data_IF_318649006478
#
_entry.id   IF_318649006478
#
_cell.length_a   1.000
_cell.length_b   1.000
_cell.length_c   1.000
_cell.angle_alpha   90.00
_cell.angle_beta   90.00
_cell.angle_gamma   90.00
#
_symmetry.space_group_name_H-M   'P 1'
#
loop_
_entity.id
_entity.type
_entity.pdbx_description
1 polymer ?
#
# COMPACT_ATOMS: atom_id res chain seq x y z
N UNK A 1 4.48 -35.47 -35.82
CA UNK A 1 5.48 -35.02 -34.94
C UNK A 1 5.22 -33.57 -35.08
N UNK A 2 5.08 -32.50 -33.85
CA UNK A 2 4.71 -31.24 -33.69
C UNK A 2 5.58 -31.13 -33.02
N UNK A 3 6.36 -29.81 -33.69
CA UNK A 3 7.77 -29.18 -33.45
C UNK A 3 7.17 -28.39 -32.23
N UNK A 4 7.96 -28.53 -31.14
CA UNK A 4 7.78 -27.78 -29.66
C UNK A 4 8.05 -25.88 -29.75
N UNK A 5 7.70 -25.14 -30.30
CA UNK A 5 7.86 -24.19 -30.21
C UNK A 5 8.97 -23.75 -28.90
N UNK A 6 10.19 -22.88 -29.26
CA UNK A 6 10.76 -22.03 -28.16
C UNK A 6 10.08 -20.41 -27.67
N UNK A 7 9.72 -20.35 -26.34
CA UNK A 7 9.27 -19.09 -26.06
C UNK A 7 9.68 -17.90 -26.09
N UNK A 8 11.07 -18.13 -26.37
CA UNK A 8 11.93 -16.61 -26.52
C UNK A 8 12.65 -16.59 -28.11
N UNK A 9 12.07 -17.38 -29.58
CA UNK A 9 12.21 -17.11 -30.70
C UNK A 9 11.30 -15.84 -30.80
N UNK A 10 12.06 -14.69 -31.70
CA UNK A 10 11.37 -13.64 -31.55
C UNK A 10 10.32 -13.75 -33.02
N UNK A 11 9.46 -13.11 -32.70
CA UNK A 11 7.87 -13.33 -33.65
C UNK A 11 8.54 -12.79 -35.17
N UNK A 12 8.15 -14.18 -36.37
CA UNK A 12 8.45 -12.93 -37.76
C UNK A 12 7.74 -11.93 -37.98
N UNK A 13 8.39 -10.78 -38.34
CA UNK A 13 7.54 -9.50 -38.80
C UNK A 13 7.34 -10.37 -40.01
N UNK A 14 6.21 -10.13 -40.40
CA UNK A 14 5.11 -10.35 -41.46
C UNK A 14 5.43 -8.96 -42.00
N UNK A 15 6.44 -8.95 -43.62
CA UNK A 15 6.44 -7.52 -43.82
C UNK A 15 4.86 -7.39 -44.62
N UNK A 16 3.56 -6.71 -44.27
CA UNK A 16 2.57 -5.97 -44.77
C UNK A 16 2.80 -4.89 -46.10
N UNK A 17 3.46 -5.45 -46.83
CA UNK A 17 3.34 -4.76 -48.21
C UNK A 17 2.02 -4.48 -48.56
N UNK A 18 1.44 -3.43 -47.84
CA UNK A 18 -0.24 -2.72 -47.92
C UNK A 18 0.49 -1.84 -49.33
N UNK A 19 -0.50 -2.36 -50.84
CA UNK A 19 -0.18 -1.26 -51.93
C UNK A 19 -1.37 -0.24 -51.23
N UNK A 20 -0.66 0.94 -51.22
CA UNK A 20 -1.56 2.21 -50.95
C UNK A 20 -2.01 2.59 -52.10
N UNK A 21 -3.29 2.77 -52.65
CA UNK A 21 -3.52 3.48 -53.85
C UNK A 21 -4.18 4.81 -53.43
N UNK A 22 -3.50 5.95 -53.70
CA UNK A 22 -3.60 7.17 -53.39
C UNK A 22 -4.96 7.49 -54.05
N UNK A 23 -6.09 7.51 -53.36
CA UNK A 23 -7.33 8.11 -54.11
C UNK A 23 -8.07 8.76 -52.52
N UNK A 24 -7.68 9.89 -52.93
CA UNK A 24 -8.60 10.69 -51.78
C UNK A 24 -10.40 10.71 -52.23
N UNK A 25 -10.89 9.89 -51.55
CA UNK A 25 -12.49 9.58 -51.32
C UNK A 25 -12.47 10.84 -50.18
N UNK A 26 -13.32 11.79 -50.48
CA UNK A 26 -14.47 12.59 -49.55
C UNK A 26 -15.32 11.49 -49.27
N UNK A 27 -15.83 10.89 -48.07
CA UNK A 27 -17.09 10.45 -47.79
C UNK A 27 -18.18 11.08 -47.78
N UNK A 28 -19.68 10.52 -48.54
CA UNK A 28 -20.35 11.57 -48.16
C UNK A 28 -20.40 12.70 -46.82
N UNK A 29 -20.28 12.00 -46.28
CA UNK A 29 -20.51 12.61 -44.70
C UNK A 29 -18.83 13.50 -44.48
N UNK A 30 -18.39 14.28 -45.67
CA UNK A 30 -17.74 15.24 -45.07
C UNK A 30 -16.31 15.07 -44.77
N UNK A 31 -15.73 13.72 -44.28
CA UNK A 31 -14.64 13.36 -43.18
C UNK A 31 -13.48 13.57 -44.41
N UNK A 32 -12.57 14.68 -44.56
CA UNK A 32 -11.21 14.50 -44.99
C UNK A 32 -10.21 13.81 -43.95
N UNK A 33 -9.37 13.18 -44.13
CA UNK A 33 -8.38 12.32 -43.95
C UNK A 33 -7.14 12.66 -44.52
N UNK A 34 -5.76 13.34 -44.26
CA UNK A 34 -5.19 13.43 -44.57
C UNK A 34 -3.38 12.38 -44.40
N UNK A 35 -3.32 11.91 -45.13
CA UNK A 35 -2.31 10.64 -45.13
C UNK A 35 -1.10 11.55 -45.29
N UNK A 36 0.17 12.18 -44.36
CA UNK A 36 1.64 11.92 -44.82
C UNK A 36 2.19 10.79 -44.72
N UNK A 37 3.34 10.62 -45.52
CA UNK A 37 4.16 9.97 -45.41
C UNK A 37 5.56 10.55 -44.63
N UNK A 38 5.77 10.06 -43.54
CA UNK A 38 7.26 10.74 -42.84
C UNK A 38 8.63 10.54 -43.16
N UNK A 39 9.43 11.23 -44.18
CA UNK A 39 10.47 11.43 -44.84
C UNK A 39 11.43 10.79 -44.07
N UNK A 40 11.26 10.22 -42.63
CA UNK A 40 12.86 9.76 -41.99
C UNK A 40 12.76 8.26 -41.75
N UNK A 41 11.71 7.44 -41.27
CA UNK A 41 11.51 6.03 -41.16
C UNK A 41 9.80 5.36 -41.98
N UNK A 42 9.73 5.91 -43.09
CA UNK A 42 8.59 5.47 -43.98
C UNK A 42 7.31 4.98 -43.08
N UNK A 43 6.95 5.50 -42.19
CA UNK A 43 5.84 5.51 -41.61
C UNK A 43 4.83 6.59 -41.92
N UNK A 44 3.63 6.27 -41.71
CA UNK A 44 2.63 6.65 -42.62
C UNK A 44 1.81 7.38 -40.86
N UNK A 45 1.55 8.29 -41.22
CA UNK A 45 0.99 9.38 -40.25
C UNK A 45 -0.70 9.58 -40.80
N UNK A 46 -1.14 9.02 -39.73
CA UNK A 46 -2.65 9.40 -40.49
C UNK A 46 -3.22 10.86 -39.31
N UNK A 47 -3.52 11.59 -39.85
CA UNK A 47 -4.52 12.25 -38.90
C UNK A 47 -5.84 12.02 -39.38
N UNK A 48 -6.70 12.10 -38.26
CA UNK A 48 -8.31 12.07 -38.19
C UNK A 48 -8.75 13.69 -38.25
N UNK A 49 -9.21 14.33 -38.74
CA UNK A 49 -10.05 15.75 -38.44
C UNK A 49 -11.17 14.77 -38.03
N UNK A 50 -11.54 15.29 -37.34
CA UNK A 50 -12.86 14.65 -36.48
C UNK A 50 -13.86 15.80 -37.46
N UNK A 51 -14.98 15.04 -37.67
CA UNK A 51 -16.50 16.09 -38.38
C UNK A 51 -16.29 17.01 -38.19
N UNK A 52 -16.50 18.82 -38.27
CA UNK A 52 -17.19 19.50 -38.13
C UNK A 52 -18.64 19.57 -37.90
N UNK A 53 -18.68 18.65 -36.74
CA UNK A 53 -20.23 18.92 -36.41
C UNK A 53 -20.58 19.84 -35.47
N UNK A 54 -20.95 21.37 -35.28
CA UNK A 54 -21.06 22.09 -34.34
C UNK A 54 -21.46 22.09 -32.95
N UNK A 55 -21.71 20.98 -32.92
CA UNK A 55 -22.31 19.97 -31.55
C UNK A 55 -21.02 19.53 -30.60
N UNK A 56 -20.26 19.21 -31.28
CA UNK A 56 -18.52 18.40 -30.80
C UNK A 56 -17.26 19.45 -30.30
N UNK A 57 -17.50 20.50 -31.11
CA UNK A 57 -17.13 22.19 -30.41
C UNK A 57 -17.63 22.58 -28.63
N UNK A 58 -17.60 21.61 -28.05
CA UNK A 58 -16.98 21.68 -26.84
C UNK A 58 -15.98 21.98 -26.93
N UNK A 59 -15.52 23.20 -27.02
CA UNK A 59 -14.14 23.39 -26.94
C UNK A 59 -13.64 23.21 -25.38
N UNK A 60 -12.63 22.56 -25.64
CA UNK A 60 -11.85 22.53 -24.63
C UNK A 60 -11.50 23.97 -24.32
N UNK A 61 -12.08 25.17 -23.86
CA UNK A 61 -11.29 26.06 -23.39
C UNK A 61 -10.24 25.42 -22.63
N UNK A 62 -8.59 25.45 -23.24
CA UNK A 62 -7.57 25.31 -22.41
C UNK A 62 -8.14 25.88 -21.08
N UNK A 63 -8.27 24.90 -19.93
CA UNK A 63 -8.24 25.47 -18.77
C UNK A 63 -7.09 26.73 -18.14
N UNK A 64 -7.15 27.93 -17.87
CA UNK A 64 -6.26 28.36 -17.83
C UNK A 64 -5.25 28.26 -16.81
N UNK A 65 -4.18 27.59 -17.28
CA UNK A 65 -2.90 27.30 -16.22
C UNK A 65 -3.07 28.18 -15.61
N UNK A 66 -3.04 29.61 -15.03
CA UNK A 66 -3.62 30.60 -14.24
C UNK A 66 -4.31 30.10 -12.97
N UNK A 67 -5.60 29.16 -13.18
CA UNK A 67 -6.45 28.63 -12.52
C UNK A 67 -5.68 27.30 -11.31
N UNK A 68 -5.44 26.82 -11.70
CA UNK A 68 -4.42 25.92 -11.41
C UNK A 68 -3.08 26.05 -10.84
N UNK A 69 -2.50 27.37 -10.71
CA UNK A 69 -1.14 27.67 -9.90
C UNK A 69 -1.13 27.57 -9.04
N UNK A 70 -0.07 27.82 -8.81
CA UNK A 70 0.49 27.82 -7.11
C UNK A 70 0.32 28.99 -6.50
N UNK A 71 -1.01 29.22 -5.47
CA UNK A 71 -1.04 30.67 -4.89
C UNK A 71 -0.44 30.73 -3.76
N UNK A 72 0.56 29.81 -3.43
CA UNK A 72 1.45 30.20 -1.97
C UNK A 72 2.36 31.42 -2.51
N UNK A 73 2.65 31.82 -3.82
CA UNK A 73 3.91 32.04 -4.47
C UNK A 73 3.43 33.57 -4.04
N UNK A 74 1.78 34.26 -3.89
CA UNK A 74 1.13 35.36 -4.40
C UNK A 74 0.83 35.67 -2.86
N UNK A 75 0.85 35.12 -1.70
CA UNK A 75 0.69 35.23 -0.55
C UNK A 75 1.48 35.63 0.22
N UNK A 76 0.92 36.39 1.25
CA UNK A 76 2.10 37.20 2.13
C UNK A 76 2.49 35.75 2.95
N UNK A 77 3.44 36.16 4.04
CA UNK A 77 3.88 34.90 5.07
C UNK A 77 3.16 35.07 6.53
N UNK A 78 2.36 36.20 6.47
CA UNK A 78 1.48 35.97 7.94
C UNK A 78 0.51 35.24 7.45
N UNK A 79 -0.19 35.24 5.93
CA UNK A 79 -1.50 34.08 5.79
C UNK A 79 -0.89 33.06 5.70
N UNK A 80 0.50 32.61 5.27
CA UNK A 80 0.86 31.28 5.09
C UNK A 80 1.15 30.55 5.89
N UNK A 81 1.59 31.36 7.26
CA UNK A 81 1.73 30.69 8.40
C UNK A 81 0.58 30.55 9.35
N UNK A 82 -0.57 31.13 8.81
CA UNK A 82 -1.70 31.07 9.52
C UNK A 82 -2.20 29.52 9.07
N UNK A 83 -2.02 29.38 8.01
CA UNK A 83 -2.78 28.39 6.79
C UNK A 83 -1.60 27.04 7.46
N UNK A 84 -0.02 26.89 7.64
CA UNK A 84 0.46 25.95 7.70
C UNK A 84 0.23 25.78 9.42
N UNK A 85 -0.35 26.50 10.18
CA UNK A 85 -0.29 26.42 11.63
C UNK A 85 -2.20 25.51 11.44
N UNK A 86 -3.01 25.65 10.89
CA UNK A 86 -4.60 24.98 10.64
C UNK A 86 -3.99 23.85 9.90
N UNK A 87 -3.31 23.74 8.80
CA UNK A 87 -2.80 22.01 8.03
C UNK A 87 -2.33 21.31 9.37
N UNK A 88 -1.27 21.80 10.41
CA UNK A 88 -0.51 20.99 11.36
C UNK A 88 -1.40 20.32 11.87
N UNK A 89 -2.34 21.56 12.40
CA UNK A 89 -3.64 21.11 14.20
C UNK A 89 -4.86 19.91 13.53
N UNK A 90 -4.74 19.93 12.31
CA UNK A 90 -5.63 19.20 11.24
C UNK A 90 -5.34 17.80 11.10
N UNK A 91 -3.79 17.62 11.02
CA UNK A 91 -3.35 16.39 10.89
C UNK A 91 -3.26 15.62 12.51
N UNK A 92 -2.70 16.55 13.17
CA UNK A 92 -2.65 15.64 14.63
C UNK A 92 -3.36 15.12 15.34
N UNK A 93 -5.01 15.94 14.64
CA UNK A 93 -5.95 15.86 15.21
C UNK A 93 -6.69 14.46 14.41
N UNK A 94 -6.12 13.74 13.17
CA UNK A 94 -6.61 13.00 12.25
C UNK A 94 -6.07 11.94 13.20
N UNK A 95 -4.74 11.80 13.20
CA UNK A 95 -3.29 11.12 13.84
C UNK A 95 -3.92 10.40 14.96
N UNK A 96 -4.65 11.52 16.11
CA UNK A 96 -4.74 11.47 17.50
C UNK A 96 -5.80 10.55 17.37
N UNK A 97 -7.21 10.81 16.60
CA UNK A 97 -8.58 10.07 16.33
C UNK A 97 -8.60 8.62 15.77
N UNK A 98 -7.26 8.12 15.03
CA UNK A 98 -7.14 7.26 14.88
C UNK A 98 -6.58 6.05 15.71
N UNK A 99 -5.38 6.52 16.77
CA UNK A 99 -4.17 6.18 17.58
C UNK A 99 -4.55 4.72 18.18
N UNK A 100 -5.62 4.52 18.63
CA UNK A 100 -6.70 3.30 19.83
C UNK A 100 -6.73 2.19 18.42
N UNK A 101 -7.29 2.87 16.76
CA UNK A 101 -7.20 2.00 16.38
C UNK A 101 -5.93 1.20 15.84
N UNK A 102 -4.64 2.32 15.97
CA UNK A 102 -3.92 1.67 15.01
C UNK A 102 -2.84 1.07 15.81
N UNK A 103 -2.76 1.07 17.27
CA UNK A 103 -2.19 0.28 18.48
C UNK A 103 -2.76 -1.29 18.37
N UNK A 104 -3.77 -1.82 17.49
CA UNK A 104 -4.49 -2.73 18.09
C UNK A 104 -3.40 -3.42 16.46
N UNK A 105 -3.22 -3.05 15.58
CA UNK A 105 -1.90 -3.37 14.64
C UNK A 105 -0.84 -3.73 14.95
N UNK A 106 -0.23 -2.89 15.99
CA UNK A 106 1.34 -3.38 16.59
C UNK A 106 1.35 -4.57 17.03
N UNK A 107 0.12 -5.04 17.85
CA UNK A 107 0.06 -6.16 18.27
C UNK A 107 -0.48 -7.18 17.20
N UNK A 108 -1.11 -6.91 16.62
CA UNK A 108 -1.39 -8.06 15.18
C UNK A 108 -0.23 -8.54 14.47
N UNK A 109 0.78 -7.33 14.38
CA UNK A 109 1.60 -7.64 12.95
C UNK A 109 2.43 -8.82 13.68
N UNK A 110 3.01 -9.02 15.33
CA UNK A 110 3.55 -9.92 16.13
C UNK A 110 3.04 -11.31 15.84
N UNK A 111 2.01 -11.41 15.49
CA UNK A 111 1.23 -12.62 14.75
C UNK A 111 1.33 -12.85 13.24
N UNK A 112 2.07 -12.29 12.84
CA UNK A 112 2.38 -12.72 11.34
C UNK A 112 3.69 -13.96 10.84
N UNK A 113 4.73 -13.91 12.58
CA UNK A 113 5.70 -14.57 12.98
C UNK A 113 6.76 -14.76 10.97
N UNK A 114 7.09 -13.70 11.13
CA UNK A 114 8.00 -13.34 9.80
C UNK A 114 9.68 -13.29 10.50
N UNK A 115 9.22 -12.70 11.71
CA UNK A 115 10.89 -12.56 12.48
C UNK A 115 11.36 -13.91 13.29
N UNK A 116 12.54 -14.23 13.05
CA UNK A 116 13.18 -15.40 13.73
C UNK A 116 13.66 -14.99 15.20
N UNK A 117 12.92 -15.16 15.92
CA UNK A 117 13.42 -14.84 17.47
C UNK A 117 14.26 -15.54 17.72
N UNK A 118 15.11 -15.34 18.50
CA UNK A 118 16.25 -16.50 19.08
C UNK A 118 16.08 -16.30 20.64
N UNK A 119 15.14 -15.30 21.05
CA UNK A 119 15.05 -15.11 22.45
C UNK A 119 13.74 -16.00 23.07
N UNK A 120 13.71 -16.49 24.14
CA UNK A 120 12.72 -18.10 24.19
C UNK A 120 12.68 -17.34 25.74
N UNK A 121 11.05 -16.97 25.85
CA UNK A 121 10.11 -16.96 27.61
C UNK A 121 9.17 -17.96 27.28
N UNK A 122 8.84 -18.35 28.19
CA UNK A 122 9.24 -17.94 29.69
C UNK A 122 10.98 -18.82 30.21
N UNK A 123 11.24 -19.56 29.41
CA UNK A 123 12.75 -20.75 29.59
C UNK A 123 13.31 -20.28 28.47
N UNK A 124 15.15 -20.49 28.85
CA UNK A 124 15.69 -20.79 27.70
C UNK A 124 15.57 -21.66 27.04
N UNK A 125 15.43 -21.50 25.46
CA UNK A 125 15.17 -23.05 24.73
C UNK A 125 13.65 -22.97 24.29
N UNK A 126 12.33 -22.28 25.19
CA UNK A 126 11.19 -22.65 24.85
C UNK A 126 11.01 -21.80 23.23
N UNK A 127 10.01 -22.45 22.87
CA UNK A 127 9.43 -22.44 21.59
C UNK A 127 9.05 -20.79 21.03
N UNK A 128 9.49 -20.56 20.24
CA UNK A 128 9.28 -19.32 19.72
C UNK A 128 8.40 -19.07 18.49
N UNK A 129 7.96 -20.12 17.77
CA UNK A 129 7.15 -20.85 16.78
C UNK A 129 5.92 -19.68 16.44
N UNK A 130 5.44 -19.24 15.62
CA UNK A 130 4.34 -18.37 15.93
C UNK A 130 3.22 -19.41 14.38
N UNK A 131 2.05 -20.07 15.12
CA UNK A 131 1.19 -20.48 14.02
C UNK A 131 0.71 -19.72 13.03
N UNK A 132 1.00 -19.91 11.54
CA UNK A 132 1.24 -19.28 10.19
C UNK A 132 -0.43 -18.76 9.89
N UNK A 133 -1.47 -19.33 10.36
CA UNK A 133 -2.59 -19.02 9.97
C UNK A 133 -2.87 -17.38 9.54
N UNK A 134 -2.37 -16.32 10.10
CA UNK A 134 -2.57 -15.38 9.40
C UNK A 134 -1.91 -15.04 8.15
N UNK A 135 -0.80 -14.85 7.99
CA UNK A 135 -0.01 -15.03 7.00
C UNK A 135 -0.63 -15.94 5.87
N UNK A 136 -0.78 -16.72 5.97
CA UNK A 136 -1.07 -18.16 5.12
C UNK A 136 -2.28 -17.06 4.64
N UNK A 137 -3.17 -16.88 5.58
CA UNK A 137 -4.25 -16.19 4.75
C UNK A 137 -4.41 -14.96 4.02
N UNK A 138 -3.32 -14.30 4.51
CA UNK A 138 -2.96 -13.08 3.35
C UNK A 138 -2.61 -13.32 2.09
N UNK A 139 -1.25 -14.45 2.34
CA UNK A 139 -0.89 -15.03 0.85
C UNK A 139 -1.80 -15.70 0.01
N UNK A 140 -2.79 -16.15 0.57
CA UNK A 140 -3.68 -17.08 0.48
C UNK A 140 -4.77 -15.85 -0.88
N UNK A 141 -5.05 -14.95 0.11
CA UNK A 141 -5.74 -13.99 -0.50
C UNK A 141 -5.57 -13.28 -1.68
N UNK A 142 -3.76 -12.94 -1.68
CA UNK A 142 -2.97 -11.82 -2.38
C UNK A 142 -2.99 -12.95 -4.26
N UNK A 143 -2.50 -14.07 -3.71
CA UNK A 143 -2.35 -14.92 -4.83
C UNK A 143 -4.02 -15.11 -5.55
N UNK A 144 -4.77 -15.36 -5.22
CA UNK A 144 -6.11 -15.03 -5.56
C UNK A 144 -6.42 -14.47 -6.47
N UNK A 145 -6.74 -13.32 -5.81
CA UNK A 145 -7.12 -11.52 -6.08
C UNK A 145 -5.85 -11.18 -7.25
N UNK A 146 -4.76 -11.25 -7.18
CA UNK A 146 -4.24 -10.87 -8.86
C UNK A 146 -4.52 -11.55 -9.91
N UNK A 147 -4.51 -13.51 -9.37
CA UNK A 147 -5.04 -13.90 -10.45
C UNK A 147 -6.43 -13.47 -11.26
N UNK A 148 -7.57 -13.16 -10.78
CA UNK A 148 -9.13 -12.77 -11.03
C UNK A 148 -8.94 -11.09 -11.68
N UNK A 149 -7.96 -10.44 -10.56
CA UNK A 149 -7.92 -9.09 -11.29
C UNK A 149 -6.90 -8.60 -12.19
N UNK A 150 -5.68 -9.63 -12.55
CA UNK A 150 -5.06 -9.44 -13.73
C UNK A 150 -5.32 -11.62 -14.54
N UNK A 151 -6.30 -11.04 -15.33
CA UNK A 151 -6.46 -12.15 -16.24
C UNK A 151 -5.59 -11.93 -17.95
N UNK A 152 -5.45 -13.05 -18.74
CA UNK A 152 -4.61 -13.22 -19.88
C UNK A 152 -4.95 -12.11 -20.73
N UNK A 153 -6.52 -12.26 -20.71
CA UNK A 153 -7.12 -11.51 -21.74
C UNK A 153 -7.18 -9.63 -20.95
N UNK A 154 -6.67 -9.37 -20.27
CA UNK A 154 -6.01 -7.62 -19.60
C UNK A 154 -7.23 -7.58 -18.79
N UNK A 155 -7.02 -6.67 -17.82
CA UNK A 155 -7.98 -6.26 -16.56
C UNK A 155 -9.35 -5.88 -16.87
N UNK A 156 -9.39 -4.74 -18.01
CA UNK A 156 -10.29 -4.01 -18.20
C UNK A 156 -11.23 -5.01 -19.28
N UNK A 157 -12.68 -4.83 -18.55
CA UNK A 157 -13.63 -5.38 -19.58
C UNK A 157 -15.16 -4.16 -19.69
N UNK A 158 -15.07 -3.89 -21.27
CA UNK A 158 -16.04 -3.01 -21.79
C UNK A 158 -17.55 -3.90 -21.67
N UNK A 159 -18.60 -2.88 -20.86
CA UNK A 159 -20.09 -3.37 -21.25
C UNK A 159 -21.12 -2.07 -22.08
N UNK A 160 -21.87 -2.71 -23.20
CA UNK A 160 -22.74 -1.99 -23.36
C UNK A 160 -23.96 -1.78 -22.58
N UNK A 161 -24.39 -0.59 -22.46
CA UNK A 161 -25.88 -0.34 -21.44
C UNK A 161 -26.18 0.57 -22.54
N UNK A 162 -28.20 -0.34 -22.49
CA UNK A 162 -28.64 0.19 -23.80
C UNK A 162 -28.33 -0.74 -24.95
N UNK A 163 -29.13 -0.67 -26.05
CA UNK A 163 -29.24 -1.05 -27.26
C UNK A 163 -27.93 -1.28 -27.62
N UNK A 164 -27.50 -3.02 -28.21
CA UNK A 164 -26.09 -3.14 -28.82
C UNK A 164 -26.44 -3.05 -30.02
N UNK A 165 -26.16 -2.10 -30.68
CA UNK A 165 -25.38 -2.01 -32.14
C UNK A 165 -24.27 -2.53 -32.44
N UNK A 166 -23.93 -3.00 -33.89
CA UNK A 166 -22.67 -3.57 -34.80
C UNK A 166 -21.50 -2.02 -33.65
N UNK A 167 -21.61 -1.04 -34.27
CA UNK A 167 -21.00 0.39 -33.99
C UNK A 167 -20.70 0.37 -32.43
N UNK A 168 -21.79 0.34 -31.59
CA UNK A 168 -21.37 0.48 -30.31
C UNK A 168 -20.35 -1.00 -29.71
N UNK A 169 -20.62 -2.00 -30.15
CA UNK A 169 -19.90 -3.09 -30.07
C UNK A 169 -18.42 -2.92 -30.62
N UNK A 170 -17.96 -2.41 -31.60
CA UNK A 170 -16.87 -1.46 -32.37
C UNK A 170 -15.94 -0.49 -31.72
N UNK A 171 -16.75 0.63 -30.85
CA UNK A 171 -16.51 1.28 -29.73
C UNK A 171 -15.65 0.65 -28.50
N UNK A 172 -16.90 0.49 -27.94
CA UNK A 172 -16.48 -0.66 -26.75
C UNK A 172 -15.18 -1.88 -26.90
N UNK A 173 -14.97 -2.43 -28.01
CA UNK A 173 -13.73 -2.85 -27.89
C UNK A 173 -12.60 -2.19 -28.27
N UNK A 174 -12.30 -0.95 -28.77
CA UNK A 174 -12.03 -0.16 -29.07
C UNK A 174 -11.18 0.57 -27.29
N UNK A 175 -12.55 1.31 -26.51
CA UNK A 175 -11.75 1.64 -25.44
C UNK A 175 -11.54 0.47 -24.37
N UNK A 176 -11.79 -0.77 -24.53
CA UNK A 176 -11.16 -2.02 -23.78
C UNK A 176 -9.53 -2.20 -24.26
N UNK A 177 -9.51 -2.41 -25.77
CA UNK A 177 -8.12 -2.44 -25.88
C UNK A 177 -7.18 -1.08 -25.14
N UNK A 178 -7.73 0.46 -25.20
CA UNK A 178 -6.76 1.10 -25.37
C UNK A 178 -6.42 1.87 -23.45
N UNK A 179 -7.83 1.13 -22.88
CA UNK A 179 -7.75 0.99 -21.18
C UNK A 179 -6.83 -0.18 -20.74
N UNK A 180 -6.67 -1.12 -21.61
CA UNK A 180 -5.98 -2.12 -21.32
C UNK A 180 -4.90 -2.18 -21.81
N UNK A 181 -4.10 -1.31 -22.51
CA UNK A 181 -2.55 -0.82 -23.18
C UNK A 181 -2.61 0.60 -21.87
N UNK A 182 -3.51 1.51 -21.60
CA UNK A 182 -3.27 2.49 -20.16
C UNK A 182 -2.62 1.45 -19.13
N UNK A 183 -3.35 0.00 -18.90
CA UNK A 183 -3.04 -0.43 -17.50
C UNK A 183 -1.96 -1.03 -17.29
N UNK A 184 -1.96 -2.02 -18.67
CA UNK A 184 -0.42 -2.45 -18.57
C UNK A 184 0.66 -2.00 -18.75
N UNK A 185 0.46 -1.21 -19.98
CA UNK A 185 1.84 -0.73 -20.85
C UNK A 185 2.36 0.89 -20.20
N UNK A 186 1.11 1.91 -20.70
CA UNK A 186 1.61 3.40 -19.87
C UNK A 186 1.75 3.68 -18.79
N UNK A 187 0.90 3.02 -17.85
CA UNK A 187 0.84 2.63 -16.29
C UNK A 187 2.04 2.11 -15.60
N UNK A 188 3.16 2.03 -15.91
CA UNK A 188 4.16 0.87 -15.77
C UNK A 188 4.67 0.24 -14.05
N UNK A 189 3.68 0.93 -13.41
CA UNK A 189 3.82 1.06 -11.88
C UNK A 189 2.54 0.10 -11.60
N UNK A 190 1.65 -0.02 -12.31
CA UNK A 190 0.49 -0.14 -11.67
C UNK A 190 0.24 -1.72 -11.70
N UNK A 191 0.66 -2.39 -11.81
CA UNK A 191 0.46 -4.03 -11.49
C UNK A 191 1.36 -4.43 -10.38
N UNK A 192 2.71 -3.69 -9.43
CA UNK A 192 3.45 -3.91 -8.70
C UNK A 192 3.01 -3.02 -7.23
N UNK A 193 2.45 -1.88 -7.65
CA UNK A 193 2.06 -1.15 -6.84
C UNK A 193 0.39 -1.93 -6.16
N UNK A 194 -0.14 -2.60 -7.28
CA UNK A 194 -1.78 -3.30 -7.04
C UNK A 194 -1.49 -4.78 -6.19
N UNK A 195 -0.26 -5.24 -6.88
CA UNK A 195 0.33 -6.45 -5.93
C UNK A 195 0.60 -5.89 -4.14
N UNK A 196 1.62 -5.07 -4.70
CA UNK A 196 1.87 -4.64 -2.98
C UNK A 196 0.32 -4.47 -2.45
N UNK A 197 -0.33 -3.57 -2.97
CA UNK A 197 -1.94 -3.10 -2.31
C UNK A 197 -2.22 -4.63 -1.86
N UNK A 198 -2.68 -5.59 -2.78
CA UNK A 198 -3.18 -6.71 -2.32
C UNK A 198 -3.01 -7.20 -0.95
N UNK A 199 -1.65 -7.53 -0.52
CA UNK A 199 -0.86 -7.88 0.53
C UNK A 199 -0.90 -7.28 2.21
N UNK A 200 -1.30 -6.06 1.66
CA UNK A 200 -2.04 -5.08 2.92
C UNK A 200 -3.23 -5.06 2.74
N UNK A 201 -3.98 -5.07 1.93
CA UNK A 201 -5.23 -5.02 2.19
C UNK A 201 -5.99 -5.82 3.00
N UNK A 202 -5.86 -7.07 2.97
CA UNK A 202 -6.35 -8.20 3.76
C UNK A 202 -6.29 -8.11 5.82
N UNK A 203 -4.61 -7.53 5.19
CA UNK A 203 -4.17 -7.74 6.74
C UNK A 203 -4.67 -6.51 7.52
N UNK A 204 -4.84 -5.48 7.47
CA UNK A 204 -5.12 -3.67 7.80
C UNK A 204 -6.52 -3.87 7.73
N UNK A 205 -7.17 -3.69 6.58
CA UNK A 205 -8.48 -4.27 5.95
C UNK A 205 -8.98 -2.33 5.52
N UNK A 206 -7.98 -1.99 5.34
CA UNK A 206 -7.87 -0.71 4.46
C UNK A 206 -6.42 -0.56 3.36
N UNK A 207 -6.83 0.31 2.21
CA UNK A 207 -5.61 0.53 1.54
C UNK A 207 -6.09 1.28 0.51
N UNK A 208 -5.09 2.43 0.08
CA UNK A 208 -5.14 3.16 -0.86
C UNK A 208 -4.18 3.51 -2.10
N UNK A 209 -5.14 3.99 -2.66
CA UNK A 209 -4.37 4.05 -4.40
C UNK A 209 -4.55 5.84 -4.88
N UNK A 210 -3.82 6.15 -5.38
CA UNK A 210 -3.58 7.51 -5.11
C UNK A 210 -3.77 7.60 -6.86
N UNK A 211 -4.48 7.89 -7.66
CA UNK A 211 -4.53 8.29 -9.13
C UNK A 211 -4.66 9.73 -9.90
N UNK A 212 -3.57 10.04 -10.51
CA UNK A 212 -3.41 11.37 -11.07
C UNK A 212 -2.48 11.62 -11.98
N UNK A 213 -2.74 12.69 -13.45
CA UNK A 213 -1.96 12.64 -14.49
C UNK A 213 -0.98 13.83 -14.26
N UNK A 214 0.41 12.93 -14.25
CA UNK A 214 1.82 13.67 -13.69
C UNK A 214 2.10 14.13 -15.25
N UNK A 215 2.14 15.64 -15.02
CA UNK A 215 2.44 16.77 -15.86
C UNK A 215 4.24 16.21 -16.63
N UNK A 216 5.11 16.17 -15.57
CA UNK A 216 6.63 16.03 -16.04
C UNK A 216 6.09 14.46 -16.89
N UNK A 217 5.79 13.37 -16.92
CA UNK A 217 5.63 11.82 -17.03
C UNK A 217 4.94 12.08 -18.59
N UNK A 218 3.73 13.24 -18.70
CA UNK A 218 3.10 13.05 -19.51
C UNK A 218 2.01 11.49 -19.92
N UNK A 219 1.68 11.32 -18.20
CA UNK A 219 1.24 9.89 -18.36
C UNK A 219 0.05 10.24 -16.95
N UNK A 220 -0.85 9.71 -17.10
CA UNK A 220 -1.67 9.11 -15.86
C UNK A 220 -0.25 7.66 -15.05
N UNK A 221 -0.20 8.58 -13.51
CA UNK A 221 -0.06 7.73 -12.62
C UNK A 221 -1.11 7.57 -11.69
N UNK A 222 -0.32 5.52 -11.17
CA UNK A 222 -1.54 5.08 -10.13
C UNK A 222 -0.83 4.49 -8.90
N UNK A 223 -0.15 4.88 -7.39
CA UNK A 223 0.39 4.95 -6.40
C UNK A 223 -0.48 4.10 -5.60
N UNK A 224 0.05 3.26 -4.93
CA UNK A 224 -0.40 2.59 -3.90
C UNK A 224 0.16 3.77 -2.63
N UNK A 225 -0.66 3.99 -1.79
CA UNK A 225 -0.34 4.79 -0.70
C UNK A 225 -0.75 3.58 0.88
N UNK A 226 0.27 3.19 1.42
CA UNK A 226 0.09 2.69 2.09
C UNK A 226 -1.10 3.15 3.67
N UNK A 227 -1.55 2.85 4.38
CA UNK A 227 -1.96 3.52 5.82
C UNK A 227 -1.47 3.86 6.42
N UNK A 228 -0.54 4.30 6.91
CA UNK A 228 0.27 4.73 7.92
C UNK A 228 1.00 6.33 7.13
N UNK A 229 0.38 6.29 5.47
CA UNK A 229 0.84 7.71 4.76
C UNK A 229 -0.58 8.07 4.86
N UNK A 230 -1.12 7.67 4.33
CA UNK A 230 -2.88 8.32 4.88
C UNK A 230 -3.76 8.40 5.76
N UNK A 231 -4.30 9.90 6.17
CA UNK A 231 -4.75 10.23 7.61
C UNK A 231 -5.78 10.93 6.99
N UNK A 232 -7.15 10.75 8.02
CA UNK A 232 -8.60 10.71 7.92
C UNK A 232 -8.70 10.57 9.18
N UNK A 233 -9.74 12.01 9.89
CA UNK A 233 -10.72 11.05 10.92
C UNK A 233 -11.43 10.31 11.24
N UNK A 234 -11.36 9.44 12.24
CA UNK A 234 -11.54 7.97 12.24
C UNK A 234 -13.16 8.17 11.68
N UNK A 235 -13.73 9.14 12.75
CA UNK A 235 -15.32 9.81 12.20
C UNK A 235 -15.80 9.85 10.94
N UNK A 236 -15.05 9.86 10.04
CA UNK A 236 -15.43 10.17 8.83
C UNK A 236 -15.91 9.22 8.24
N UNK A 237 -17.09 9.71 7.43
CA UNK A 237 -18.31 8.41 6.33
C UNK A 237 -17.73 7.90 4.95
N UNK A 238 -16.95 8.97 4.44
CA UNK A 238 -16.28 8.78 3.00
C UNK A 238 -15.49 9.75 2.75
N UNK A 239 -14.81 9.24 1.56
CA UNK A 239 -13.65 10.72 0.97
C UNK A 239 -14.00 11.96 0.75
N UNK A 240 -15.50 11.75 -0.05
CA UNK A 240 -16.40 12.72 -0.54
C UNK A 240 -16.91 13.89 0.33
N UNK A 241 -17.42 13.35 1.59
CA UNK A 241 -17.92 13.96 2.51
C UNK A 241 -17.00 14.51 3.73
N UNK A 242 -15.94 13.93 3.45
CA UNK A 242 -15.13 14.16 4.67
C UNK A 242 -14.74 15.81 4.17
N UNK A 243 -14.31 16.21 5.41
CA UNK A 243 -14.17 17.74 5.54
C UNK A 243 -12.27 17.90 5.11
N UNK A 244 -11.52 16.74 5.66
CA UNK A 244 -10.13 17.07 5.09
C UNK A 244 -10.03 15.37 4.95
N UNK A 245 -8.17 15.49 4.37
CA UNK A 245 -7.62 14.28 4.76
C UNK A 245 -6.21 14.57 4.26
N UNK A 246 -5.07 14.17 4.80
CA UNK A 246 -3.64 14.47 4.40
C UNK A 246 -2.89 13.12 4.23
N UNK A 247 -2.01 13.05 2.83
CA UNK A 247 -1.11 12.66 2.69
C UNK A 247 0.08 12.64 2.95
N UNK A 248 0.87 11.95 3.33
CA UNK A 248 2.34 12.11 4.21
C UNK A 248 3.46 11.41 2.55
N UNK A 249 4.40 12.58 2.34
CA UNK A 249 4.79 11.88 1.27
C UNK A 249 6.39 12.48 1.62
N UNK A 250 6.83 11.35 1.64
CA UNK A 250 8.71 11.43 1.67
C UNK A 250 9.48 11.60 0.17
N UNK A 251 10.21 12.77 0.16
CA UNK A 251 10.56 13.13 -0.77
C UNK A 251 12.48 13.18 -0.37
N UNK A 252 12.84 13.02 -1.25
CA UNK A 252 14.95 13.10 -1.53
C UNK A 252 14.74 14.50 -1.72
N UNK A 253 16.20 15.09 -1.22
CA UNK A 253 16.67 16.23 -1.82
C UNK A 253 17.16 16.57 -2.95
N UNK A 254 17.09 15.41 -4.20
CA UNK A 254 17.18 15.58 -5.55
C UNK A 254 15.60 15.81 -5.63
N UNK A 255 14.67 15.21 -5.41
CA UNK A 255 13.45 14.93 -6.08
C UNK A 255 12.89 16.14 -5.81
N UNK A 256 13.19 16.85 -4.38
CA UNK A 256 12.54 18.37 -3.86
C UNK A 256 12.77 19.26 -5.00
N UNK A 257 14.15 19.79 -5.07
CA UNK A 257 15.00 20.04 -5.77
C UNK A 257 14.65 20.19 -7.53
N UNK A 258 13.75 18.81 -8.11
CA UNK A 258 13.38 18.46 -9.32
C UNK A 258 11.78 19.24 -9.26
N UNK A 259 11.13 19.05 -8.29
CA UNK A 259 9.89 19.43 -7.62
C UNK A 259 9.78 21.31 -8.56
N UNK A 260 10.37 21.67 -7.29
CA UNK A 260 10.82 23.21 -7.44
C UNK A 260 10.96 23.54 -8.82
N UNK A 261 11.72 22.97 -9.38
CA UNK A 261 12.09 23.54 -10.71
C UNK A 261 11.22 23.22 -11.77
N UNK A 262 10.18 22.51 -11.11
CA UNK A 262 8.87 22.18 -12.06
C UNK A 262 7.88 23.00 -11.67
N UNK A 263 8.46 23.86 -10.76
CA UNK A 263 7.11 25.00 -10.31
C UNK A 263 5.73 24.02 -9.89
N UNK A 264 6.38 22.77 -9.12
CA UNK A 264 5.16 22.14 -8.37
C UNK A 264 5.17 22.44 -6.91
N UNK A 265 6.55 22.99 -6.49
CA UNK A 265 6.69 23.55 -5.20
C UNK A 265 6.85 25.24 -5.39
N UNK A 266 6.82 26.03 -4.04
CA UNK A 266 7.55 27.32 -4.42
C UNK A 266 8.43 27.29 -4.30
N UNK A 267 9.67 28.33 -4.30
CA UNK A 267 11.27 28.14 -3.77
C UNK A 267 11.04 28.79 -2.85
N UNK A 268 11.41 28.09 -1.40
CA UNK A 268 11.08 28.63 -0.11
C UNK A 268 12.17 27.88 0.86
N UNK A 269 13.32 28.96 1.74
CA UNK A 269 14.31 28.39 2.11
C UNK A 269 13.78 27.13 3.15
N UNK A 270 14.23 26.26 2.73
CA UNK A 270 14.03 24.83 3.40
C UNK A 270 14.83 24.28 4.12
N UNK A 271 15.00 23.86 5.86
CA UNK A 271 16.40 23.33 6.63
C UNK A 271 16.55 22.26 6.20
N UNK A 272 17.89 21.48 6.06
CA UNK A 272 18.62 20.48 5.67
C UNK A 272 17.26 19.38 5.86
N UNK A 273 17.78 18.24 5.15
CA UNK A 273 16.82 16.76 4.81
C UNK A 273 17.29 16.49 6.33
N UNK A 274 16.18 15.75 6.91
CA UNK A 274 16.61 15.16 8.17
C UNK A 274 15.91 13.43 8.22
N UNK A 275 16.59 12.63 8.87
CA UNK A 275 15.89 11.40 8.92
C UNK A 275 14.03 11.35 9.21
N UNK A 276 13.53 11.29 8.80
CA UNK A 276 12.27 10.96 9.01
C UNK A 276 11.85 10.38 10.32
N UNK A 277 10.94 10.96 11.17
CA UNK A 277 10.14 10.34 12.35
C UNK A 277 8.91 9.01 11.32
N UNK A 278 9.95 7.45 11.77
CA UNK A 278 8.45 6.51 11.74
C UNK A 278 7.69 6.81 12.09
N UNK A 279 6.37 6.25 12.17
CA UNK A 279 5.36 5.87 12.97
C UNK A 279 5.31 4.17 13.70
N UNK A 280 4.77 4.15 14.75
CA UNK A 280 5.08 3.17 15.31
C UNK A 280 4.69 2.35 14.68
N UNK A 281 3.49 1.97 13.70
CA UNK A 281 2.98 1.04 13.02
C UNK A 281 4.40 0.76 11.33
N UNK A 282 5.24 1.79 11.39
CA UNK A 282 6.27 1.81 10.50
C UNK A 282 7.79 0.71 11.13
N UNK A 283 7.83 1.73 12.59
CA UNK A 283 8.98 0.98 13.47
C UNK A 283 8.44 -0.46 13.60
N UNK A 284 7.48 -0.84 14.00
CA UNK A 284 6.59 -2.43 13.92
C UNK A 284 6.98 -3.08 12.86
N UNK A 285 6.47 -2.70 11.67
CA UNK A 285 6.94 -3.74 10.84
C UNK A 285 8.54 -4.09 9.99
N UNK A 286 9.54 -2.79 10.06
CA UNK A 286 10.87 -3.24 10.34
C UNK A 286 11.00 -4.11 11.36
N UNK A 287 10.74 -3.98 12.80
CA UNK A 287 10.99 -4.54 13.48
C UNK A 287 11.03 -6.12 13.20
N UNK A 288 9.85 -6.32 12.47
CA UNK A 288 9.16 -7.51 12.29
C UNK A 288 9.89 -7.98 11.34
N UNK A 289 10.47 -7.45 10.53
CA UNK A 289 11.21 -7.56 9.13
C UNK A 289 12.50 -7.99 9.63
N UNK A 290 12.93 -7.73 11.02
CA UNK A 290 14.64 -7.98 11.43
C UNK A 290 15.12 -6.45 10.73
N UNK A 291 14.63 -5.90 10.61
CA UNK A 291 15.28 -4.72 10.00
C UNK A 291 15.50 -3.45 11.42
N UNK A 292 16.62 -2.80 11.48
CA UNK A 292 16.75 -1.77 12.89
C UNK A 292 16.27 -0.44 12.57
N UNK A 293 15.20 0.06 13.50
CA UNK A 293 14.28 1.04 12.80
C UNK A 293 15.25 2.61 12.64
N UNK A 294 16.42 2.21 13.23
CA UNK A 294 17.12 3.68 13.21
C UNK A 294 18.68 3.91 12.85
N UNK A 295 18.89 3.13 11.15
CA UNK A 295 20.20 3.12 10.61
C UNK A 295 20.27 3.04 9.07
N UNK A 296 18.96 2.80 8.82
CA UNK A 296 19.07 2.74 7.17
C UNK A 296 17.92 4.15 6.21
N UNK A 297 17.69 4.66 6.79
CA UNK A 297 16.88 5.97 6.23
C UNK A 297 18.20 7.10 5.32
N UNK A 298 17.73 7.21 4.49
CA UNK A 298 18.72 8.44 3.81
C UNK A 298 17.54 9.62 4.19
N UNK A 299 18.51 11.07 4.47
CA UNK A 299 17.52 12.29 4.82
C UNK A 299 16.67 12.41 3.94
N UNK A 300 15.20 12.79 4.13
CA UNK A 300 14.29 12.77 3.49
C UNK A 300 12.94 14.21 3.95
N UNK A 301 12.94 14.74 3.21
CA UNK A 301 11.70 15.98 3.39
C UNK A 301 10.79 15.47 3.86
N UNK A 302 9.72 15.45 4.31
CA UNK A 302 8.65 15.19 4.96
C UNK A 302 7.56 16.22 4.65
N UNK A 303 6.78 15.92 3.54
CA UNK A 303 5.46 16.85 2.98
C UNK A 303 4.19 15.98 3.56
N UNK A 304 3.25 17.35 4.11
CA UNK A 304 1.96 17.00 4.37
C UNK A 304 0.96 17.32 2.97
N UNK A 305 0.45 16.55 2.31
CA UNK A 305 -0.27 17.15 1.02
C UNK A 305 -1.82 16.79 2.35
N UNK A 306 -2.65 17.62 2.16
CA UNK A 306 -3.89 18.08 3.01
C UNK A 306 -4.64 18.51 1.85
N UNK A 307 -5.64 18.07 1.45
CA UNK A 307 -6.82 18.42 0.75
C UNK A 307 -7.86 18.83 2.15
N UNK A 308 -8.71 19.69 1.98
CA UNK A 308 -9.50 20.22 2.83
C UNK A 308 -10.11 22.09 2.53
N UNK A 309 -11.13 21.96 3.20
CA UNK A 309 -11.85 23.19 2.59
C UNK A 309 -11.12 25.03 3.10
N UNK A 310 -10.86 25.85 2.85
CA UNK A 310 -10.04 27.08 2.97
C UNK A 310 -11.13 28.09 2.61
N UNK A 311 -11.25 28.97 3.23
CA UNK A 311 -11.74 30.72 3.13
C UNK A 311 -10.53 31.54 3.36
N UNK A 312 -10.13 31.27 2.28
CA UNK A 312 -8.57 32.60 1.38
C UNK A 312 -9.78 34.01 1.24
N UNK A 313 -8.75 35.17 1.40
CA UNK A 313 -8.59 36.31 0.98
C UNK A 313 -9.62 36.19 -0.57
N UNK A 314 -10.18 37.09 -0.74
CA UNK A 314 -11.50 37.72 -2.21
C UNK A 314 -10.32 37.43 -3.77
N UNK A 315 -8.75 37.95 -3.39
CA UNK A 315 -8.34 37.70 -4.38
C UNK A 315 -8.03 36.32 -4.88
N UNK A 316 -8.08 35.72 -4.30
CA UNK A 316 -7.84 34.01 -4.41
C UNK A 316 -8.79 32.90 -4.33
N UNK A 317 -10.05 33.56 -4.17
CA UNK A 317 -11.14 33.33 -4.24
C UNK A 317 -12.33 33.26 -4.89
N UNK A 318 -12.36 35.08 -5.60
CA UNK A 318 -13.58 34.97 -6.69
C UNK A 318 -14.43 36.33 -5.89
N UNK A 319 -15.62 35.73 -6.74
CA UNK A 319 -16.99 36.81 -6.34
C UNK A 319 -17.32 36.49 -4.90
N UNK A 320 -17.47 34.67 -4.43
CA UNK A 320 -18.34 34.46 -3.52
C UNK A 320 -17.44 34.84 -2.11
N UNK A 321 -17.82 35.79 -1.16
CA UNK A 321 -17.45 35.91 0.13
C UNK A 321 -17.82 34.90 1.03
N UNK A 322 -17.01 34.38 1.87
CA UNK A 322 -17.11 33.67 2.77
C UNK A 322 -17.35 32.06 2.91
N UNK A 323 -17.38 31.95 1.49
CA UNK A 323 -17.66 30.24 1.03
C UNK A 323 -16.27 29.63 1.44
N UNK A 324 -15.99 28.82 2.20
CA UNK A 324 -15.10 27.45 2.04
C UNK A 324 -14.91 26.62 1.02
N UNK A 325 -14.22 26.73 -0.01
CA UNK A 325 -13.56 26.03 -1.04
C UNK A 325 -12.37 25.13 -0.82
N UNK A 326 -12.31 23.75 -2.29
CA UNK A 326 -11.91 23.04 -1.38
C UNK A 326 -10.26 23.18 -2.42
N UNK A 327 -9.04 23.26 -1.15
CA UNK A 327 -8.23 23.14 -1.89
C UNK A 327 -7.09 21.97 -1.93
N UNK A 328 -5.84 21.95 -2.20
CA UNK A 328 -4.44 21.03 -1.95
C UNK A 328 -3.59 22.10 -1.45
N UNK A 329 -3.56 21.55 0.18
CA UNK A 329 -2.43 22.79 0.55
C UNK A 329 -0.83 21.62 0.94
N UNK A 330 0.04 22.07 0.47
CA UNK A 330 1.60 21.14 0.64
C UNK A 330 2.36 21.97 1.74
N UNK A 331 2.59 21.32 2.74
CA UNK A 331 3.68 21.92 3.63
C UNK A 331 4.68 21.00 4.14
N UNK A 332 5.99 21.34 4.58
CA UNK A 332 7.14 20.79 4.64
C UNK A 332 6.98 20.48 6.54
N UNK A 333 6.78 19.34 7.04
CA UNK A 333 6.41 19.39 8.30
C UNK A 333 7.32 19.70 9.63
N UNK A 334 8.63 19.85 9.59
CA UNK A 334 9.52 20.37 10.43
C UNK A 334 9.32 21.87 10.21
N UNK A 335 9.54 22.14 9.29
CA UNK A 335 9.80 24.20 9.32
C UNK A 335 8.42 24.47 8.77
N UNK A 336 7.24 23.71 8.83
CA UNK A 336 6.18 24.20 8.40
C UNK A 336 5.43 25.70 7.18
N UNK A 337 7.30 25.50 6.66
CA UNK A 337 6.43 26.49 5.28
C UNK A 337 5.95 25.49 4.32
N UNK A 338 4.90 26.54 4.05
CA UNK A 338 4.18 26.07 2.49
C UNK A 338 4.46 25.86 1.63
N UNK A 339 4.60 25.22 0.84
CA UNK A 339 5.40 24.80 -0.15
C UNK A 339 4.07 24.92 -1.55
N UNK A 340 3.00 24.88 -1.40
CA UNK A 340 1.99 24.49 -2.91
C UNK A 340 0.64 25.16 -2.22
N UNK A 341 0.02 26.10 -2.72
CA UNK A 341 -1.79 25.85 -2.44
C UNK A 341 -2.38 26.05 -3.88
N UNK A 342 -3.11 24.51 -4.10
CA UNK A 342 -3.88 24.79 -5.54
C UNK A 342 -5.22 23.97 -5.06
N UNK A 343 -6.08 24.72 -6.30
CA UNK A 343 -7.88 24.56 -6.54
C UNK A 343 -7.98 23.70 -6.93
N UNK A 344 -8.75 22.48 -5.77
CA UNK A 344 -9.14 21.29 -6.08
C UNK A 344 -11.02 20.90 -6.38
N UNK A 345 -11.20 22.14 -7.01
CA UNK A 345 -12.51 22.14 -7.70
C UNK A 345 -12.07 22.16 -9.42
N UNK A 346 -13.07 22.02 -10.24
CA UNK A 346 -13.13 22.27 -11.74
C UNK A 346 -13.61 23.53 -11.86
N UNK A 347 -13.37 24.83 -12.46
CA UNK A 347 -13.73 25.89 -12.56
C UNK A 347 -14.90 26.30 -13.56
N UNK A 348 -15.32 24.97 -14.26
CA UNK A 348 -17.32 24.73 -14.83
C UNK A 348 -17.69 23.90 -13.82
N UNK A 349 -17.70 23.58 -12.64
CA UNK A 349 -18.58 23.28 -11.87
C UNK A 349 -18.76 24.69 -10.81
N UNK A 350 -20.39 25.13 -10.84
CA UNK A 350 -21.00 25.70 -10.07
C UNK A 350 -21.07 25.71 -9.09
N UNK A 351 -21.28 24.17 -8.55
CA UNK A 351 -20.55 23.54 -7.06
C UNK A 351 -19.98 23.42 -6.60
N UNK A 352 -18.51 23.55 -7.27
CA UNK A 352 -17.35 23.70 -6.91
C UNK A 352 -16.66 22.38 -6.13
N UNK A 353 -17.11 21.43 -6.77
CA UNK A 353 -17.05 20.39 -5.54
C UNK A 353 -15.35 20.06 -5.95
N UNK A 354 -14.89 19.12 -4.49
CA UNK A 354 -13.54 19.01 -4.69
C UNK A 354 -13.43 17.49 -5.41
N UNK A 355 -12.19 17.07 -6.11
CA UNK A 355 -11.83 16.27 -7.07
C UNK A 355 -11.15 15.39 -6.11
N UNK A 356 -11.47 14.02 -6.28
CA UNK A 356 -10.71 12.90 -5.16
C UNK A 356 -9.70 12.15 -6.31
N UNK A 357 -8.62 12.22 -5.49
CA UNK A 357 -7.54 11.77 -6.42
C UNK A 357 -7.65 10.61 -5.85
N UNK A 358 -8.28 10.21 -4.43
CA UNK A 358 -7.73 8.90 -4.08
C UNK A 358 -9.11 7.70 -4.07
N UNK A 359 -8.23 6.85 -3.90
CA UNK A 359 -9.64 5.60 -4.35
C UNK A 359 -9.11 5.01 -3.06
N UNK A 360 -10.27 4.67 -1.88
CA UNK A 360 -10.42 3.96 -0.54
C UNK A 360 -11.08 2.99 -1.18
N UNK A 361 -10.22 1.49 -0.86
CA UNK A 361 -10.46 0.17 -0.99
C UNK A 361 -10.53 -0.69 0.55
N UNK A 362 -11.84 -1.67 0.87
CA UNK A 362 -11.98 -1.71 1.75
C UNK A 362 -11.76 -3.19 1.85
N UNK A 363 -11.36 -4.25 2.95
CA UNK A 363 -11.35 -5.64 2.50
C UNK A 363 -12.29 -5.90 3.36
N UNK A 364 -13.20 -5.24 4.31
CA UNK A 364 -14.46 -5.44 5.26
C UNK A 364 -14.70 -4.35 5.69
N UNK A 365 -16.03 -3.71 4.99
CA UNK A 365 -16.77 -2.84 5.74
C UNK A 365 -16.36 -2.73 7.55
N UNK A 366 -15.82 -1.32 8.25
CA UNK A 366 -15.92 -1.58 9.46
C UNK A 366 -17.06 -0.25 10.32
N UNK A 367 -17.25 -0.12 11.50
CA UNK A 367 -18.24 0.95 12.07
C UNK A 367 -17.63 2.20 11.76
N UNK A 368 -16.07 2.37 11.34
CA UNK A 368 -15.84 3.33 11.15
C UNK A 368 -15.22 3.67 9.74
N UNK A 369 -14.06 4.81 9.62
CA UNK A 369 -14.09 4.94 8.11
C UNK A 369 -13.26 3.88 7.47
N UNK A 370 -12.12 3.47 8.58
CA UNK A 370 -11.17 2.20 8.32
C UNK A 370 -12.19 1.05 7.98
N UNK A 371 -11.89 0.12 7.38
CA UNK A 371 -12.22 -1.23 6.94
C UNK A 371 -11.93 -2.40 8.50
N UNK A 372 -12.42 -3.27 8.21
CA UNK A 372 -11.41 -4.60 9.17
C UNK A 372 -11.04 -5.39 8.24
N UNK A 373 -9.71 -5.74 8.86
CA UNK A 373 -8.96 -6.43 7.96
C UNK A 373 -8.77 -8.32 8.83
N UNK A 374 -7.83 -9.37 8.39
CA UNK A 374 -7.49 -10.48 9.11
C UNK A 374 -7.33 -10.32 10.29
N UNK A 375 -6.73 -9.31 10.33
CA UNK A 375 -6.05 -9.37 11.88
C UNK A 375 -7.26 -8.88 12.95
N UNK A 376 -8.37 -8.00 12.54
CA UNK A 376 -9.37 -8.21 13.83
C UNK A 376 -10.54 -9.41 13.46
N UNK A 377 -10.54 -10.47 12.27
CA UNK A 377 -11.20 -11.54 12.57
C UNK A 377 -10.36 -13.08 13.30
N UNK A 378 -8.98 -12.78 12.72
CA UNK A 378 -7.57 -14.42 12.59
C UNK A 378 -6.96 -13.76 14.05
N UNK A 379 -7.09 -12.76 14.69
CA UNK A 379 -5.58 -12.33 15.57
C UNK A 379 -6.09 -12.85 17.27
N UNK A 380 -7.41 -12.96 17.24
CA UNK A 380 -7.14 -13.79 18.44
C UNK A 380 -7.04 -15.75 17.60
N UNK A 381 -7.38 -15.98 17.19
CA UNK A 381 -7.18 -17.53 16.74
C UNK A 381 -5.73 -18.13 16.56
N UNK A 382 -5.08 -16.90 15.28
CA UNK A 382 -3.88 -17.20 15.50
C UNK A 382 -3.10 -16.98 16.84
N UNK A 383 -3.45 -16.08 18.08
CA UNK A 383 -2.66 -16.13 19.32
C UNK A 383 -3.25 -17.32 20.06
N UNK A 384 -4.29 -17.88 19.76
CA UNK A 384 -4.82 -19.11 20.66
C UNK A 384 -3.90 -20.46 19.52
N UNK A 385 -4.14 -20.34 19.01
CA UNK A 385 -3.12 -21.47 18.07
C UNK A 385 -1.42 -21.82 18.04
N UNK A 386 -0.86 -20.40 18.36
CA UNK A 386 0.29 -20.36 18.71
C UNK A 386 0.77 -20.39 19.70
N UNK A 387 -0.35 -20.11 20.95
CA UNK A 387 -0.23 -20.50 22.54
C UNK A 387 0.06 -22.07 22.51
N UNK A 388 -1.11 -22.67 21.87
CA UNK A 388 -1.27 -24.39 22.61
C UNK A 388 -0.11 -24.80 21.29
N UNK A 389 0.34 -24.53 20.60
CA UNK A 389 1.84 -25.29 19.57
C UNK A 389 3.17 -25.20 20.09
N UNK A 390 2.76 -23.58 20.82
CA UNK A 390 4.23 -23.27 21.92
C UNK A 390 4.20 -23.98 23.22
N UNK A 391 2.80 -24.48 23.18
CA UNK A 391 2.65 -25.18 24.96
C UNK A 391 2.98 -26.41 24.55
N UNK A 392 2.47 -27.20 23.58
CA UNK A 392 2.45 -28.60 22.97
C UNK A 392 4.38 -28.90 22.77
N UNK A 393 4.75 -28.31 22.22
CA UNK A 393 6.62 -28.22 21.83
C UNK A 393 7.56 -28.04 22.94
N UNK A 394 7.20 -27.34 23.76
CA UNK A 394 7.75 -26.81 25.08
C UNK A 394 7.24 -28.21 26.25
N UNK A 395 6.45 -28.87 26.47
CA UNK A 395 6.23 -30.01 27.00
C UNK A 395 6.46 -31.75 26.32
N UNK A 396 6.60 -31.48 24.95
CA UNK A 396 7.59 -32.60 24.41
C UNK A 396 9.26 -32.33 24.56
N UNK A 397 9.32 -30.99 24.83
CA UNK A 397 10.81 -30.90 25.06
C UNK A 397 11.30 -31.43 26.25
N UNK A 398 10.60 -31.06 27.68
CA UNK A 398 10.32 -31.89 28.87
C UNK A 398 10.21 -33.10 28.71
N UNK A 399 8.87 -33.59 27.97
CA UNK A 399 9.10 -34.64 28.15
C UNK A 399 10.37 -36.00 28.12
N UNK A 400 11.18 -35.06 26.80
CA UNK A 400 12.05 -35.85 26.31
C UNK A 400 13.18 -35.87 26.83
N UNK A 401 13.81 -34.12 27.51
CA UNK A 401 14.64 -34.01 28.47
C UNK A 401 14.23 -33.79 30.18
N UNK A 402 13.79 -34.79 30.15
CA UNK A 402 13.29 -34.52 31.76
C UNK A 402 14.36 -34.27 32.93
N UNK A 403 14.12 -33.24 33.85
CA UNK A 403 15.01 -32.66 34.56
C UNK A 403 14.56 -33.76 35.82
N UNK A 404 15.37 -33.02 36.71
CA UNK A 404 14.56 -34.11 38.49
C UNK A 404 15.81 -33.14 39.30
N UNK A 405 15.61 -33.81 40.44
CA UNK A 405 16.31 -33.15 41.71
C UNK A 405 17.35 -34.29 42.24
N UNK A 406 18.59 -33.77 42.74
CA UNK A 406 20.07 -34.53 43.08
C UNK A 406 20.22 -34.36 44.55
N UNK A 407 19.81 -35.46 45.28
CA UNK A 407 20.63 -35.01 46.55
C UNK A 407 21.59 -34.77 46.79
N UNK A 408 21.99 -33.30 47.89
CA UNK A 408 23.32 -32.66 47.98
C UNK A 408 24.35 -34.10 48.48
N UNK A 409 25.33 -34.05 48.10
CA UNK A 409 26.36 -34.71 48.36
C UNK A 409 26.31 -36.39 47.07
N UNK A 410 25.73 -36.49 46.08
CA UNK A 410 25.89 -36.97 44.77
C UNK A 410 27.12 -36.66 43.93
N UNK A 411 27.83 -36.63 43.78
CA UNK A 411 28.82 -36.66 42.93
C UNK A 411 29.13 -37.85 41.31
N UNK A 412 28.63 -36.58 40.84
CA UNK A 412 28.68 -37.28 38.95
C UNK A 412 30.31 -36.78 38.58
N UNK A 413 30.71 -37.69 38.08
CA UNK A 413 32.15 -37.22 36.93
C UNK A 413 31.63 -35.99 35.96
N UNK A 414 31.93 -35.13 35.49
CA UNK A 414 31.64 -33.84 34.35
C UNK A 414 30.29 -33.79 34.79
N UNK A 415 29.69 -32.96 35.90
CA UNK A 415 28.37 -32.78 37.08
C UNK A 415 27.49 -31.80 35.97
N UNK A 416 28.68 -30.67 34.69
CA UNK A 416 28.01 -30.07 34.13
C UNK A 416 27.79 -30.07 33.02
N UNK A 417 28.27 -31.17 32.39
CA UNK A 417 28.46 -31.47 31.07
C UNK A 417 27.33 -32.26 30.88
N UNK A 418 26.60 -31.84 29.34
CA UNK A 418 25.24 -32.81 29.13
C UNK A 418 25.82 -34.56 28.51
N UNK A 419 25.00 -34.88 29.22
CA UNK A 419 24.85 -36.91 28.69
C UNK A 419 24.53 -36.61 27.08
N UNK A 420 25.48 -37.16 26.08
CA UNK A 420 24.91 -37.59 25.56
C UNK A 420 24.48 -38.89 25.21
N UNK A 421 23.87 -39.38 24.46
CA UNK A 421 22.90 -40.25 23.98
C UNK A 421 24.09 -42.06 23.97
N UNK A 422 23.99 -42.73 24.66
CA UNK A 422 24.44 -43.91 24.87
C UNK A 422 25.88 -43.98 25.82
N UNK A 423 26.10 -42.57 26.35
CA UNK A 423 27.21 -41.99 27.15
C UNK A 423 26.53 -42.78 28.66
N UNK A 424 27.78 -43.66 29.18
CA UNK A 424 27.57 -43.59 30.87
C UNK A 424 28.20 -43.17 31.80
N UNK A 425 28.08 -42.45 32.56
CA UNK A 425 28.37 -41.84 33.94
C UNK A 425 29.21 -42.36 34.98
N UNK A 426 29.55 -42.24 35.44
CA UNK A 426 30.47 -42.80 37.00
C UNK A 426 29.80 -41.88 38.12
N UNK A 427 28.75 -42.22 38.56
CA UNK A 427 28.31 -41.96 39.86
C UNK A 427 29.01 -42.23 41.51
N UNK A 428 29.44 -41.03 42.11
CA UNK A 428 29.91 -41.82 43.30
C UNK A 428 28.26 -41.18 44.27
N UNK A 429 27.96 -42.52 45.72
CA UNK A 429 26.91 -42.37 45.97
C UNK A 429 27.50 -42.79 47.84
N UNK A 430 26.93 -41.46 48.46
CA UNK A 430 26.83 -42.50 49.91
C UNK A 430 25.75 -42.67 50.41
N UNK A 431 25.75 -43.90 50.22
CA UNK A 431 24.53 -44.99 50.17
C UNK A 431 24.15 -45.70 49.75
N UNK A 432 23.72 -46.85 50.18
CA UNK A 432 23.22 -47.76 49.19
C UNK A 432 21.73 -47.57 48.12
N UNK A 433 21.20 -46.56 47.92
CA UNK A 433 19.94 -46.45 47.48
C UNK A 433 19.95 -45.46 46.34
N UNK A 434 20.64 -45.47 45.25
CA UNK A 434 20.41 -44.62 44.27
C UNK A 434 19.08 -44.07 43.74
N UNK A 435 18.15 -44.45 43.38
CA UNK A 435 16.99 -44.65 43.20
C UNK A 435 16.54 -43.77 44.29
N UNK A 436 16.91 -43.06 45.33
CA UNK A 436 16.20 -42.52 46.86
C UNK A 436 17.07 -40.79 46.91
N UNK A 437 18.65 -40.96 45.95
CA UNK A 437 18.82 -39.54 45.84
C UNK A 437 19.07 -38.85 44.21
N UNK A 438 17.99 -39.12 43.56
CA UNK A 438 18.04 -38.83 42.18
C UNK A 438 16.21 -38.86 42.08
N UNK A 439 15.22 -37.81 42.33
CA UNK A 439 14.26 -38.19 41.86
C UNK A 439 13.60 -37.48 40.63
N UNK A 440 13.11 -37.45 39.20
CA UNK A 440 13.02 -36.84 38.58
C UNK A 440 11.36 -36.10 38.51
N UNK A 441 11.52 -35.10 37.76
CA UNK A 441 10.37 -34.30 37.73
C UNK A 441 9.21 -35.04 36.95
N UNK A 442 7.43 -34.74 37.69
CA UNK A 442 6.64 -35.76 36.95
C UNK A 442 6.38 -34.79 35.95
N UNK A 443 6.85 -34.38 34.54
CA UNK A 443 6.86 -33.63 33.81
C UNK A 443 5.06 -34.63 32.73
N UNK A 444 4.62 -34.40 32.46
CA UNK A 444 3.38 -34.54 31.68
C UNK A 444 3.38 -34.90 30.42
N UNK A 445 3.39 -35.56 29.41
CA UNK A 445 3.14 -35.46 28.06
C UNK A 445 2.70 -34.63 27.31
N UNK A 446 2.98 -34.46 26.32
CA UNK A 446 1.97 -33.13 25.62
C UNK A 446 0.53 -33.90 25.69
N UNK A 447 -0.11 -32.67 25.45
CA UNK A 447 -1.62 -32.91 26.05
C UNK A 447 -2.57 -32.98 24.87
N UNK A 448 -3.18 -34.20 24.67
CA UNK A 448 -4.21 -34.83 23.36
C UNK A 448 -5.24 -33.54 23.25
N UNK A 449 -5.43 -32.90 24.44
CA UNK A 449 -6.53 -32.09 24.41
C UNK A 449 -6.30 -30.56 23.72
N UNK A 450 -4.82 -30.30 24.32
CA UNK A 450 -4.25 -29.08 23.54
C UNK A 450 -4.25 -29.16 21.52
N UNK A 451 -3.93 -30.54 21.62
CA UNK A 451 -3.65 -31.16 19.98
C UNK A 451 -4.78 -31.18 19.31
N UNK A 452 -5.69 -31.73 19.81
CA UNK A 452 -7.49 -31.68 19.71
C UNK A 452 -8.22 -29.99 18.94
N UNK A 453 -7.39 -28.81 19.94
CA UNK A 453 -8.10 -27.54 20.28
C UNK A 453 -7.12 -26.91 19.07
N UNK A 454 -5.53 -27.21 19.34
CA UNK A 454 -5.42 -26.77 17.92
C UNK A 454 -5.97 -26.89 16.25
N UNK A 455 -6.09 -28.60 16.22
CA UNK A 455 -6.59 -28.67 14.88
C UNK A 455 -8.16 -28.04 15.02
N UNK A 456 -9.08 -27.89 15.61
CA UNK A 456 -9.78 -27.38 15.86
C UNK A 456 -9.99 -25.97 15.20
N UNK A 457 -9.32 -25.44 16.21
CA UNK A 457 -8.81 -23.96 15.32
C UNK A 457 -8.12 -23.20 13.98
N UNK A 458 -7.48 -24.16 13.92
CA UNK A 458 -6.76 -24.21 12.82
C UNK A 458 -7.62 -24.33 11.61
N UNK A 459 -8.62 -25.53 11.67
CA UNK A 459 -10.18 -25.87 10.74
C UNK A 459 -10.87 -24.76 11.22
N UNK A 460 -11.20 -24.06 12.00
CA UNK A 460 -12.49 -22.89 12.45
C UNK A 460 -11.49 -21.18 11.20
N UNK A 461 -10.19 -21.14 11.27
CA UNK A 461 -9.93 -20.02 10.38
C UNK A 461 -9.95 -20.32 9.34
#
# INVERSE_FOLDING_TARGET
MATERNPFDPIPTAELSIEIESTGTIDEDGNEATMELDPEDGGIIVEFKPPEDERSRVQQKEEPEEFYRNLAEDMDEEELDEIAFKVMENFEADKDSRSDWESMFERGFDLLGLKLEEAAEPFEGACTAVHPILIESAVKFQSKATQELFPPAGPVKSQIVGDVTEEKQDQANRVKAFMNYQVTDQITEYFDEFERMLFHLPLIGSAFKKTYFDQGLNRPVSEFVPIDQFYISYYATDLRRADRYTHVIYRSPVEMQRDIAAGMYADVDLPEASMPEQTAMAQKMDTILGLSPSSQHDPQYVLLEQHCYLDLPKQFHGEDDGLSLPYIVTIEEKSRKVLSIRRNYDIKDKRREKKIFFTHYRFVPGFGFYGLGLIHFLGNLTMTATAAMRGLVDAGQFANLPGGFKAKGLRMVGDNDPIAPGEWKEVEAVGNDLSKMIIPLPYKEPSQTLFQMLGFVSNAA
#
